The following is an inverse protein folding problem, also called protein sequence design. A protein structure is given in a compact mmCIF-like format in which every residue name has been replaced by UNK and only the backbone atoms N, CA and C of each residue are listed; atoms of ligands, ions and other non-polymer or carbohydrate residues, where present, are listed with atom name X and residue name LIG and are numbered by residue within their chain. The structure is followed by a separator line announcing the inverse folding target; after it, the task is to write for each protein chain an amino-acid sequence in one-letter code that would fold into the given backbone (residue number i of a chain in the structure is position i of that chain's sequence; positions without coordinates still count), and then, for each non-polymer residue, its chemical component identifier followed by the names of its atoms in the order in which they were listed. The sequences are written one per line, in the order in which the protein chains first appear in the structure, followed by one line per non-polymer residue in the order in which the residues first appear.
data_IF_543774772931
#
_entry.id   IF_543774772931
#
_cell.length_a   1.000
_cell.length_b   1.000
_cell.length_c   1.000
_cell.angle_alpha   90.00
_cell.angle_beta   90.00
_cell.angle_gamma   90.00
#
_symmetry.space_group_name_H-M   'P 1'
#
loop_
_entity.id
_entity.type
_entity.pdbx_description
1 polymer ?
#
# COMPACT_ATOMS: atom_id res chain seq x y z
N UNK A 1 20.86 -6.09 -11.12
CA UNK A 1 20.18 -6.34 -12.39
C UNK A 1 18.54 -5.84 -12.51
N UNK A 2 17.91 -5.38 -13.41
CA UNK A 2 16.43 -5.48 -13.42
C UNK A 2 15.76 -6.48 -13.71
N UNK A 3 14.47 -6.72 -12.73
CA UNK A 3 13.59 -8.02 -12.73
C UNK A 3 12.79 -7.28 -13.80
N UNK A 4 12.66 -8.33 -14.47
CA UNK A 4 11.24 -8.50 -15.98
C UNK A 4 10.11 -9.27 -15.83
N UNK A 5 9.26 -8.44 -15.47
CA UNK A 5 7.96 -8.89 -14.88
C UNK A 5 6.55 -9.09 -15.82
N UNK A 6 5.88 -9.72 -16.31
CA UNK A 6 4.58 -9.87 -16.78
C UNK A 6 4.09 -8.66 -16.82
N UNK A 7 3.89 -7.42 -17.93
CA UNK A 7 2.64 -6.97 -17.96
C UNK A 7 1.61 -6.86 -16.95
N UNK A 8 0.49 -7.41 -16.96
CA UNK A 8 -0.24 -8.21 -15.84
C UNK A 8 -0.37 -7.77 -14.59
N UNK A 9 1.01 -8.44 -14.11
CA UNK A 9 1.57 -8.23 -12.41
C UNK A 9 1.67 -6.88 -11.76
N UNK A 10 2.05 -5.51 -13.32
CA UNK A 10 1.73 -4.72 -12.68
C UNK A 10 0.20 -3.77 -12.41
N UNK A 11 -0.54 -3.99 -12.63
CA UNK A 11 -1.79 -3.81 -12.74
C UNK A 11 -2.47 -3.58 -11.27
N UNK A 12 -2.00 -4.64 -9.77
CA UNK A 12 -2.03 -4.28 -8.55
C UNK A 12 -1.19 -3.03 -8.23
N UNK A 13 0.29 -3.60 -8.08
CA UNK A 13 1.20 -1.91 -8.46
C UNK A 13 0.55 -1.33 -8.84
N UNK A 14 0.33 -1.09 -9.77
CA UNK A 14 -0.37 0.52 -10.28
C UNK A 14 -1.06 0.86 -9.45
N UNK A 15 -2.21 -0.05 -9.12
CA UNK A 15 -3.56 0.37 -8.32
C UNK A 15 -2.70 1.07 -7.16
N UNK A 16 -2.22 0.21 -6.02
CA UNK A 16 -1.90 0.46 -4.76
C UNK A 16 -0.70 1.84 -5.03
N UNK A 17 0.00 1.91 -6.35
CA UNK A 17 0.97 3.07 -6.21
C UNK A 17 0.38 4.06 -6.35
N UNK A 18 -1.07 4.32 -7.15
CA UNK A 18 -1.71 5.90 -7.18
C UNK A 18 -2.57 5.81 -5.97
N UNK A 19 -3.05 4.76 -5.72
CA UNK A 19 -3.73 4.99 -3.94
C UNK A 19 -2.86 5.63 -3.09
N UNK A 20 -1.78 5.38 -2.84
CA UNK A 20 -0.16 5.89 -2.07
C UNK A 20 -0.53 7.40 -2.64
N UNK A 21 -0.38 8.10 -3.68
CA UNK A 21 0.03 9.12 -4.56
C UNK A 21 -1.27 9.97 -3.88
N UNK A 22 -2.82 9.84 -4.32
CA UNK A 22 -3.93 10.18 -3.96
C UNK A 22 -4.04 10.52 -2.90
N UNK A 23 -4.19 9.58 -1.88
CA UNK A 23 -3.79 9.66 -0.43
C UNK A 23 -2.54 10.55 0.66
N UNK A 24 -1.74 10.51 -0.45
CA UNK A 24 -1.10 11.48 -0.25
C UNK A 24 -1.22 12.94 0.30
N UNK A 25 -1.65 13.40 -1.30
CA UNK A 25 -1.91 14.32 -1.94
C UNK A 25 -3.35 15.22 -0.76
N UNK A 26 -4.04 13.97 -1.24
CA UNK A 26 -5.55 14.61 -0.46
C UNK A 26 -5.48 14.79 1.35
N UNK A 27 -4.44 13.97 1.86
CA UNK A 27 -4.86 13.69 3.35
C UNK A 27 -3.27 15.36 4.02
N UNK A 28 -2.53 15.77 2.89
CA UNK A 28 -1.65 16.89 2.69
C UNK A 28 -2.72 18.69 2.89
N UNK A 29 -3.44 18.43 1.66
CA UNK A 29 -4.72 19.46 1.24
C UNK A 29 -5.34 19.30 2.63
N UNK A 30 -6.47 18.00 2.87
CA UNK A 30 -7.34 18.40 3.76
C UNK A 30 -7.74 16.76 4.23
N UNK A 31 -6.64 16.21 5.35
CA UNK A 31 -6.94 14.53 5.56
C UNK A 31 -7.96 15.01 6.46
N UNK A 32 -8.67 16.13 6.96
CA UNK A 32 -9.78 15.91 7.85
C UNK A 32 -11.16 16.01 6.91
N UNK A 33 -11.31 16.30 5.50
CA UNK A 33 -12.46 15.67 4.45
C UNK A 33 -12.20 14.52 4.06
N UNK A 34 -10.69 13.90 4.16
CA UNK A 34 -10.43 12.82 4.04
C UNK A 34 -11.13 11.60 4.52
N UNK A 35 -10.68 11.95 6.02
CA UNK A 35 -11.32 10.64 7.17
C UNK A 35 -12.46 11.16 6.69
N UNK A 36 -13.25 12.36 6.89
CA UNK A 36 -15.04 12.42 6.95
C UNK A 36 -15.47 11.86 5.73
N UNK A 37 -14.63 11.80 4.65
CA UNK A 37 -15.19 10.88 3.04
C UNK A 37 -15.38 9.39 3.52
N UNK A 38 -14.03 8.59 4.22
CA UNK A 38 -14.25 7.22 5.26
C UNK A 38 -15.09 7.28 5.81
N UNK A 39 -15.93 8.25 6.52
CA UNK A 39 -16.97 7.98 7.89
C UNK A 39 -16.15 7.60 8.84
N UNK A 40 -14.78 8.26 8.92
CA UNK A 40 -14.01 8.01 10.27
C UNK A 40 -13.91 9.64 10.94
N UNK A 41 -14.79 9.49 12.24
CA UNK A 41 -14.89 10.34 13.23
C UNK A 41 -13.73 10.46 14.25
N UNK A 42 -12.76 11.49 13.38
CA UNK A 42 -11.07 11.49 14.13
C UNK A 42 -11.41 12.50 15.54
N UNK A 43 -12.47 13.15 16.02
CA UNK A 43 -12.79 14.23 16.79
C UNK A 43 -11.37 15.72 16.52
N UNK A 44 -11.12 16.35 17.10
CA UNK A 44 -10.27 17.44 17.01
C UNK A 44 -8.41 16.82 17.43
N UNK A 45 -8.39 16.05 16.09
CA UNK A 45 -6.98 15.63 16.11
C UNK A 45 -5.32 16.89 16.32
N UNK A 46 -4.73 16.86 16.66
CA UNK A 46 -3.63 17.80 16.74
C UNK A 46 -3.09 18.05 15.09
N UNK A 47 -2.91 19.25 14.63
CA UNK A 47 -2.03 19.96 13.41
C UNK A 47 -1.13 18.72 13.22
N UNK A 48 -0.18 17.92 14.37
CA UNK A 48 0.58 17.23 14.41
C UNK A 48 0.40 15.81 13.90
N UNK A 49 -0.58 15.22 14.68
CA UNK A 49 -0.77 13.92 14.10
C UNK A 49 -1.33 14.29 12.38
N UNK A 50 -2.09 14.84 11.91
CA UNK A 50 -2.17 14.81 10.87
C UNK A 50 -1.38 15.05 9.86
N UNK A 51 -0.37 15.75 9.69
CA UNK A 51 0.68 15.76 9.40
C UNK A 51 1.72 14.51 9.82
N UNK A 52 1.62 14.22 10.28
CA UNK A 52 2.89 13.13 10.39
C UNK A 52 1.91 11.75 9.62
N UNK A 53 0.62 11.53 9.73
CA UNK A 53 -0.10 10.89 8.89
C UNK A 53 0.27 10.98 7.58
N UNK A 54 -0.10 12.00 6.80
CA UNK A 54 0.18 12.67 5.59
C UNK A 54 1.79 12.27 5.18
N UNK A 55 2.64 12.51 5.63
CA UNK A 55 3.78 12.51 5.92
C UNK A 55 3.94 10.87 5.40
N UNK A 56 3.68 9.95 6.54
CA UNK A 56 3.42 8.66 6.34
C UNK A 56 3.01 8.03 4.86
N UNK A 57 1.91 8.74 4.40
CA UNK A 57 1.55 8.59 2.90
C UNK A 57 2.45 8.56 1.39
N UNK A 58 3.23 10.13 2.14
CA UNK A 58 3.77 10.42 0.84
C UNK A 58 5.25 9.51 1.09
N UNK A 59 5.93 9.07 2.23
CA UNK A 59 6.93 8.28 2.35
C UNK A 59 6.98 6.83 1.21
N UNK A 60 5.40 6.53 1.67
CA UNK A 60 4.74 5.38 0.78
C UNK A 60 5.04 5.33 -0.81
N UNK A 61 4.03 6.40 -0.84
CA UNK A 61 4.53 6.92 -2.71
C UNK A 61 5.53 7.04 -2.86
N UNK A 62 6.41 7.99 -2.40
CA UNK A 62 7.85 8.25 -3.00
C UNK A 62 8.72 6.30 -3.10
N UNK A 63 8.46 5.61 -1.79
CA UNK A 63 8.83 3.99 -1.99
C UNK A 63 8.31 3.24 -3.06
N UNK A 64 6.99 3.32 -3.69
CA UNK A 64 6.20 2.49 -4.44
C UNK A 64 6.74 3.19 -5.78
N UNK A 65 7.36 4.55 -6.17
CA UNK A 65 7.51 4.73 -7.40
C UNK A 65 8.97 4.53 -7.43
N UNK A 66 9.69 4.65 -6.72
CA UNK A 66 11.39 4.55 -6.62
C UNK A 66 11.27 2.42 -6.72
N UNK A 67 10.64 2.11 -5.68
CA UNK A 67 10.87 0.63 -6.05
C UNK A 67 10.31 -0.02 -7.11
N UNK A 68 8.86 0.10 -7.77
CA UNK A 68 8.18 -0.54 -8.45
C UNK A 68 9.00 -0.12 -9.86
N UNK A 69 8.93 1.39 -9.89
CA UNK A 69 9.00 2.55 -11.58
C UNK A 69 10.49 2.33 -12.09
N UNK A 70 11.30 3.19 -10.71
CA UNK A 70 12.42 3.27 -11.10
C UNK A 70 13.28 2.33 -10.75
N UNK A 71 13.99 1.71 -9.65
CA UNK A 71 14.69 0.51 -9.42
C UNK A 71 14.34 -0.66 -10.11
N UNK A 72 13.29 -1.63 -9.71
CA UNK A 72 12.65 -2.36 -10.15
C UNK A 72 13.37 -3.59 -9.94
N UNK A 73 14.53 -3.88 -8.91
CA UNK A 73 14.97 -4.86 -8.21
C UNK A 73 14.01 -5.84 -7.54
N UNK A 74 14.12 -7.25 -7.70
CA UNK A 74 13.13 -8.00 -6.60
C UNK A 74 13.09 -7.70 -5.61
N UNK A 75 14.38 -7.48 -4.91
CA UNK A 75 14.74 -6.92 -2.86
C UNK A 75 14.35 -5.15 -3.34
N UNK A 76 14.09 -4.46 -3.93
CA UNK A 76 13.50 -3.32 -4.21
C UNK A 76 11.94 -3.15 -3.78
N UNK A 77 11.37 -3.94 -5.10
CA UNK A 77 9.71 -4.11 -4.63
C UNK A 77 9.49 -5.18 -3.69
N UNK A 78 10.09 -5.52 -3.24
CA UNK A 78 9.41 -6.72 -1.87
C UNK A 78 9.50 -5.66 -0.94
N UNK A 79 10.83 -5.42 -0.78
CA UNK A 79 10.91 -4.31 0.69
C UNK A 79 9.61 -3.15 0.30
N UNK A 80 9.39 -2.49 -0.99
CA UNK A 80 8.03 -1.25 -0.36
C UNK A 80 7.05 -2.04 0.09
N UNK A 81 6.62 -3.31 -1.07
CA UNK A 81 5.07 -3.75 -0.73
C UNK A 81 5.15 -4.26 0.65
N UNK A 82 6.23 -5.06 0.91
CA UNK A 82 6.03 -5.25 2.57
C UNK A 82 5.43 -4.10 3.13
N UNK A 83 6.48 -2.95 3.24
CA UNK A 83 6.01 -1.80 3.88
C UNK A 83 4.98 -1.25 4.17
N UNK A 84 4.15 -1.43 2.38
CA UNK A 84 2.85 -0.85 2.53
C UNK A 84 2.14 -1.37 3.17
N UNK A 85 2.33 -2.77 3.07
CA UNK A 85 1.39 -4.11 3.63
C UNK A 85 1.28 -3.76 5.40
N UNK A 86 2.33 -3.67 6.19
CA UNK A 86 2.88 -3.59 7.15
C UNK A 86 2.08 -2.06 7.69
N UNK A 87 1.99 -1.39 7.03
CA UNK A 87 1.27 0.44 7.08
C UNK A 87 -0.25 -0.30 6.62
N UNK A 88 -1.45 -0.93 5.48
CA UNK A 88 -2.35 -1.28 5.69
C UNK A 88 -3.03 -2.08 6.81
N UNK A 89 -2.05 -3.05 7.07
CA UNK A 89 -2.47 -3.53 8.54
C UNK A 89 -2.67 -2.81 9.78
N UNK A 90 -1.43 -2.16 9.89
CA UNK A 90 -1.43 -1.04 10.96
C UNK A 90 -2.24 -0.66 11.14
N UNK A 91 -3.19 0.25 9.60
CA UNK A 91 -4.05 1.55 9.92
C UNK A 91 -5.46 0.66 10.58
N UNK A 92 -5.74 -0.37 9.61
CA UNK A 92 -6.44 -1.19 10.20
C UNK A 92 -6.86 -1.64 11.41
N UNK A 93 -5.84 -2.04 12.25
CA UNK A 93 -5.54 -2.33 13.57
C UNK A 93 -5.61 -1.08 14.07
N UNK A 94 -5.04 -0.01 14.06
CA UNK A 94 -5.85 1.15 14.72
C UNK A 94 -7.24 1.32 14.05
N UNK A 95 -7.63 1.51 13.20
CA UNK A 95 -8.95 1.80 13.34
C UNK A 95 -9.70 0.64 13.83
N UNK A 96 -9.74 -0.38 13.93
CA UNK A 96 -10.29 -1.58 15.19
C UNK A 96 -10.05 -1.23 16.99
N UNK A 97 -8.85 -0.37 16.93
CA UNK A 97 -8.96 -0.57 17.92
C UNK A 97 -9.44 0.74 18.73
N UNK A 98 -9.24 1.96 18.07
CA UNK A 98 -9.83 2.97 18.44
C UNK A 98 -11.88 3.19 18.15
N UNK A 99 -12.19 2.07 17.81
CA UNK A 99 -13.54 1.75 17.39
C UNK A 99 -13.80 2.65 15.93
N UNK A 100 -12.76 3.56 15.49
CA UNK A 100 -13.63 3.99 14.23
C UNK A 100 -13.64 2.97 12.93
N UNK A 101 -13.04 1.67 12.96
CA UNK A 101 -13.80 0.46 12.23
C UNK A 101 -14.00 -0.41 13.09
N UNK A 102 -15.43 -0.21 13.24
CA UNK A 102 -16.64 -1.32 14.53
C UNK A 102 -17.31 -2.11 13.83
N UNK A 103 -17.32 -2.48 12.29
CA UNK A 103 -18.51 -3.09 11.19
C UNK A 103 -18.37 -3.47 10.43
N UNK A 104 -18.44 -5.30 9.72
CA UNK A 104 -17.84 -5.93 9.11
C UNK A 104 -17.64 -5.52 7.75
N UNK A 105 -18.80 -4.15 7.59
CA UNK A 105 -18.32 -3.55 6.05
C UNK A 105 -16.91 -3.04 5.64
N UNK A 106 -16.47 -1.81 6.61
CA UNK A 106 -15.30 -0.93 7.23
C UNK A 106 -14.41 -2.01 7.20
N UNK A 107 -13.98 -3.37 7.67
CA UNK A 107 -13.42 -4.25 7.84
C UNK A 107 -13.24 -5.00 6.46
N UNK A 108 -13.98 -5.29 5.67
CA UNK A 108 -14.54 -5.63 4.47
C UNK A 108 -13.44 -4.98 3.30
N UNK A 109 -13.64 -3.95 3.48
CA UNK A 109 -14.03 -2.15 2.61
C UNK A 109 -11.99 -2.48 2.78
N UNK A 110 -11.30 -2.16 3.87
CA UNK A 110 -9.90 -2.53 4.40
C UNK A 110 -9.12 -3.30 3.47
N UNK A 111 -9.78 -4.65 3.97
CA UNK A 111 -9.22 -5.94 3.03
C UNK A 111 -9.26 -5.81 1.77
N UNK A 112 -10.22 -5.27 1.01
CA UNK A 112 -10.54 -5.26 -0.52
C UNK A 112 -9.59 -4.20 -1.03
N UNK A 113 -9.75 -3.05 -0.63
CA UNK A 113 -8.95 -2.11 -0.83
C UNK A 113 -7.17 -1.68 -0.79
N UNK A 114 -6.79 -2.33 0.21
CA UNK A 114 -5.64 -2.21 0.52
C UNK A 114 -4.62 -3.60 0.92
N UNK A 115 -4.82 -4.34 1.77
CA UNK A 115 -4.52 -5.73 1.87
C UNK A 115 -4.51 -6.59 1.30
N UNK A 116 -5.90 -6.96 0.09
CA UNK A 116 -5.44 -8.27 -0.69
C UNK A 116 -4.75 -7.70 -1.88
N UNK A 117 -5.34 -6.85 -2.55
CA UNK A 117 -4.17 -6.15 -3.93
C UNK A 117 -2.41 -6.32 -3.27
N UNK A 118 -2.15 -6.11 -2.27
CA UNK A 118 -1.10 -6.10 -1.78
C UNK A 118 -0.35 -7.42 -1.73
N UNK A 119 -0.71 -8.15 -1.11
CA UNK A 119 -1.17 -9.41 -0.48
C UNK A 119 -1.01 -10.22 -2.10
N UNK A 120 -1.66 -9.96 -3.12
CA UNK A 120 -1.53 -10.75 -4.38
C UNK A 120 -0.58 -9.82 -5.37
N UNK A 121 -0.29 -8.75 -4.93
CA UNK A 121 1.04 -8.36 -5.39
C UNK A 121 2.46 -9.46 -5.20
N UNK A 122 2.25 -9.22 -3.75
CA UNK A 122 3.16 -10.37 -3.24
C UNK A 122 3.64 -11.76 -3.67
N UNK A 123 2.26 -11.82 -3.51
CA UNK A 123 2.33 -13.97 -4.06
C UNK A 123 2.95 -13.93 -5.27
N UNK A 124 2.09 -13.08 -6.09
CA UNK A 124 2.36 -13.34 -7.49
C UNK A 124 4.14 -12.80 -7.79
N UNK A 125 4.46 -11.88 -7.27
CA UNK A 125 6.09 -11.57 -7.22
C UNK A 125 6.80 -12.79 -7.25
N UNK A 126 6.78 -13.61 -6.16
CA UNK A 126 7.09 -14.53 -5.31
C UNK A 126 6.98 -15.38 -6.61
N UNK A 127 6.17 -16.45 -7.04
CA UNK A 127 5.47 -16.80 -7.82
C UNK A 127 6.26 -16.84 -9.11
N UNK A 128 6.41 -15.76 -9.41
CA UNK A 128 6.98 -15.29 -10.89
C UNK A 128 8.37 -15.39 -10.91
N UNK A 129 8.98 -15.10 -9.65
CA UNK A 129 10.57 -15.08 -9.38
C UNK A 129 11.12 -16.45 -9.45
N UNK A 130 10.43 -17.08 -8.40
CA UNK A 130 10.86 -19.05 -8.01
C UNK A 130 10.37 -19.77 -9.73
N UNK A 131 9.76 -19.50 -10.73
CA UNK A 131 9.67 -20.14 -11.74
C UNK A 131 10.97 -19.53 -12.90
N UNK A 132 10.91 -18.28 -12.64
CA UNK A 132 12.32 -17.96 -13.91
C UNK A 132 13.80 -19.09 -13.03
N UNK A 133 13.53 -18.28 -11.46
CA UNK A 133 14.84 -19.34 -11.27
C UNK A 133 15.02 -20.64 -11.76
N UNK A 134 14.00 -21.80 -11.53
CA UNK A 134 13.54 -23.29 -12.28
C UNK A 134 14.20 -23.35 -13.83
N UNK A 135 13.68 -22.76 -14.15
CA UNK A 135 14.21 -22.46 -15.79
C UNK A 135 15.56 -22.07 -15.93
N UNK A 136 16.23 -21.71 -15.69
CA UNK A 136 17.88 -21.37 -15.20
C UNK A 136 18.49 -22.37 -14.34
N UNK A 137 17.71 -23.44 -13.85
CA UNK A 137 18.25 -24.77 -13.64
C UNK A 137 18.38 -25.82 -14.28
N UNK A 138 17.66 -25.59 -15.45
CA UNK A 138 17.06 -26.66 -16.32
C UNK A 138 18.05 -26.57 -17.97
N UNK A 139 18.15 -25.28 -17.62
CA UNK A 139 19.26 -25.00 -18.88
C UNK A 139 20.47 -24.76 -18.37
#
# INVERSE_FOLDING_TARGET
MKLKLKWWWYIAPAYLTAWSVIFSAWNLIDGTGMMAAFQVDIGEPSTFIMLNSAARYVAIAVGMVLGIWIFRTFHSILTVLLIRLVMDALDLYSGLVSGLIDNPTGIMQSCIMFIFPNLFALWTLIQLTQSSRKRQLIE
#
